data_IF_479202452082
#
_entry.id   IF_479202452082
#
_cell.length_a   1.000
_cell.length_b   1.000
_cell.length_c   1.000
_cell.angle_alpha   90.00
_cell.angle_beta   90.00
_cell.angle_gamma   90.00
#
_symmetry.space_group_name_H-M   'P 1'
#
loop_
_entity.id
_entity.type
_entity.pdbx_description
1 polymer ?
#
# COMPACT_ATOMS: atom_id res chain seq x y z
N UNK A 1 -25.40 23.43 -29.41
CA UNK A 1 -25.53 23.72 -28.30
C UNK A 1 -24.66 23.79 -27.28
N UNK A 2 -24.31 24.05 -26.22
CA UNK A 2 -23.58 23.20 -24.99
C UNK A 2 -24.76 23.38 -24.34
N UNK A 3 -24.57 22.03 -23.55
CA UNK A 3 -25.84 21.64 -22.40
C UNK A 3 -26.16 22.25 -21.40
N UNK A 4 -26.83 23.28 -20.95
CA UNK A 4 -27.37 23.88 -20.04
C UNK A 4 -26.81 23.04 -18.33
N UNK A 5 -25.88 23.17 -17.84
CA UNK A 5 -25.78 22.78 -16.90
C UNK A 5 -27.03 23.13 -15.78
N UNK A 6 -27.93 22.36 -15.10
CA UNK A 6 -29.12 22.59 -13.77
C UNK A 6 -28.14 23.56 -12.75
N UNK A 7 -28.91 24.13 -11.97
CA UNK A 7 -28.58 24.98 -10.98
C UNK A 7 -28.35 24.20 -9.61
N UNK A 8 -28.79 22.73 -10.09
CA UNK A 8 -28.37 21.93 -8.90
C UNK A 8 -27.12 21.28 -9.45
N UNK A 9 -26.34 21.15 -10.33
CA UNK A 9 -25.09 21.02 -10.64
C UNK A 9 -24.79 22.01 -10.82
N UNK A 10 -24.74 23.24 -10.58
CA UNK A 10 -23.86 24.79 -10.27
C UNK A 10 -23.74 24.88 -8.90
N UNK A 11 -24.90 24.28 -7.56
CA UNK A 11 -24.61 24.22 -6.61
C UNK A 11 -24.00 23.22 -5.93
N UNK A 12 -24.11 22.15 -6.78
CA UNK A 12 -23.24 21.04 -5.65
C UNK A 12 -21.53 20.92 -5.90
N UNK A 13 -21.34 22.31 -7.04
CA UNK A 13 -19.67 22.28 -7.28
C UNK A 13 -19.31 23.50 -5.91
N UNK A 14 -20.00 23.94 -4.80
CA UNK A 14 -19.33 24.38 -3.93
C UNK A 14 -20.24 23.57 -2.45
N UNK A 15 -20.83 23.03 -2.65
CA UNK A 15 -20.92 21.91 -1.31
C UNK A 15 -19.05 21.46 -1.27
N UNK A 16 -19.08 21.45 0.04
CA UNK A 16 -17.64 21.12 0.51
C UNK A 16 -17.26 19.84 -0.24
N UNK A 17 -16.18 19.40 -0.97
CA UNK A 17 -15.41 17.77 -1.40
C UNK A 17 -15.54 17.38 -0.30
N UNK A 18 -16.06 16.05 0.04
CA UNK A 18 -15.76 15.25 0.60
C UNK A 18 -14.45 14.83 0.22
N UNK A 19 -13.65 15.06 1.37
CA UNK A 19 -12.40 14.72 1.18
C UNK A 19 -12.04 13.14 2.20
N UNK A 20 -10.72 12.41 1.75
CA UNK A 20 -10.44 11.51 2.05
C UNK A 20 -10.87 10.63 3.47
N UNK A 21 -10.99 12.15 4.82
CA UNK A 21 -11.21 11.79 5.62
C UNK A 21 -12.89 12.01 6.02
N UNK A 22 -13.66 12.13 4.82
CA UNK A 22 -15.13 11.85 4.90
C UNK A 22 -15.98 10.28 4.61
N UNK A 23 -14.95 9.81 4.07
CA UNK A 23 -14.77 8.68 3.30
C UNK A 23 -15.24 7.04 3.96
N UNK A 24 -16.95 6.78 3.88
CA UNK A 24 -17.06 5.97 4.64
C UNK A 24 -16.05 4.55 4.04
N UNK A 25 -15.88 3.58 4.94
CA UNK A 25 -15.02 2.32 4.52
C UNK A 25 -16.49 1.47 3.95
N UNK A 26 -16.04 0.60 2.91
CA UNK A 26 -16.96 -0.26 2.47
C UNK A 26 -17.46 -1.27 3.71
N UNK A 27 -18.53 -2.27 3.64
CA UNK A 27 -18.23 -3.19 5.02
C UNK A 27 -17.75 -4.43 4.71
N UNK A 28 -17.81 -4.56 3.65
CA UNK A 28 -16.76 -5.71 2.88
C UNK A 28 -15.55 -5.90 3.23
N UNK A 29 -14.88 -4.80 3.41
CA UNK A 29 -13.63 -4.28 4.27
C UNK A 29 -13.48 -4.14 5.59
N UNK A 30 -14.40 -3.08 5.85
CA UNK A 30 -14.49 -3.43 7.43
C UNK A 30 -14.67 -4.37 8.18
N UNK A 31 -15.60 -5.53 7.48
CA UNK A 31 -15.76 -6.80 8.32
C UNK A 31 -14.30 -7.64 8.25
N UNK A 32 -13.80 -7.47 6.98
CA UNK A 32 -12.42 -8.26 6.87
C UNK A 32 -11.61 -7.49 7.70
N UNK A 33 -11.58 -6.58 8.04
CA UNK A 33 -10.72 -5.83 9.32
C UNK A 33 -10.72 -5.91 10.45
N UNK A 34 -12.26 -5.94 11.22
CA UNK A 34 -12.77 -6.47 12.19
C UNK A 34 -12.49 -7.64 12.54
N UNK A 35 -12.78 -8.55 11.41
CA UNK A 35 -12.70 -10.25 12.17
C UNK A 35 -11.15 -10.26 12.13
N UNK A 36 -9.88 -10.09 11.37
CA UNK A 36 -8.93 -10.37 12.00
C UNK A 36 -8.19 -9.48 12.57
N UNK A 37 -8.70 -8.78 13.09
CA UNK A 37 -8.22 -7.45 14.26
C UNK A 37 -8.33 -8.56 15.62
N UNK A 38 -9.83 -8.76 15.76
CA UNK A 38 -10.84 -9.42 16.78
C UNK A 38 -9.52 -10.53 17.15
N UNK A 39 -9.29 -11.34 15.91
CA UNK A 39 -8.30 -13.04 16.22
C UNK A 39 -7.18 -12.51 16.43
N UNK A 40 -6.20 -11.53 15.98
CA UNK A 40 -5.09 -11.29 16.06
C UNK A 40 -5.05 -10.44 17.13
N UNK A 41 -5.22 -9.87 17.66
CA UNK A 41 -5.41 -9.39 19.02
C UNK A 41 -6.20 -9.53 20.20
N UNK A 42 -6.94 -11.20 20.06
CA UNK A 42 -6.72 -11.71 20.95
C UNK A 42 -8.54 -11.29 21.82
N UNK A 43 -9.43 -10.32 20.77
CA UNK A 43 -10.43 -9.88 21.71
C UNK A 43 -11.80 -10.11 21.39
N UNK A 44 -11.47 -11.38 21.06
CA UNK A 44 -13.19 -12.21 21.28
C UNK A 44 -13.61 -12.34 22.10
N UNK A 45 -15.30 -11.88 21.96
CA UNK A 45 -16.29 -11.61 23.06
C UNK A 45 -16.23 -10.05 23.52
N UNK A 46 -15.53 -9.25 23.27
CA UNK A 46 -15.29 -8.03 23.35
C UNK A 46 -16.41 -7.09 22.78
N UNK A 47 -16.46 -5.85 23.20
CA UNK A 47 -17.61 -5.29 22.70
C UNK A 47 -16.87 -4.27 21.61
N UNK A 48 -17.07 -4.02 20.48
CA UNK A 48 -16.18 -3.28 19.23
C UNK A 48 -17.84 -2.51 19.48
N UNK A 49 -16.65 -1.04 18.83
CA UNK A 49 -17.33 0.14 18.97
C UNK A 49 -17.08 1.18 18.09
N UNK A 50 -17.17 2.17 17.19
CA UNK A 50 -17.11 2.90 16.34
C UNK A 50 -17.28 4.30 16.77
N UNK A 51 -16.50 5.03 17.38
CA UNK A 51 -16.97 6.42 17.76
C UNK A 51 -16.42 7.30 16.44
N UNK A 52 -16.27 6.74 15.28
CA UNK A 52 -16.52 7.83 14.14
C UNK A 52 -17.79 7.69 12.77
N UNK A 53 -18.02 6.55 13.16
CA UNK A 53 -19.25 6.24 12.54
C UNK A 53 -20.20 7.42 12.25
N UNK A 54 -20.96 8.02 11.33
CA UNK A 54 -20.70 9.33 10.52
C UNK A 54 -21.32 10.40 11.63
N UNK A 55 -21.15 11.28 12.26
CA UNK A 55 -21.37 12.13 12.96
C UNK A 55 -21.08 11.95 14.63
N UNK A 56 -20.03 11.23 14.84
CA UNK A 56 -19.63 10.33 16.37
C UNK A 56 -18.73 12.03 17.08
N UNK A 57 -18.56 11.58 17.85
CA UNK A 57 -17.53 12.46 19.15
C UNK A 57 -16.90 11.26 19.58
N UNK A 58 -15.82 11.45 19.35
CA UNK A 58 -15.39 10.17 20.23
C UNK A 58 -14.30 10.82 21.49
N UNK A 59 -14.82 11.97 21.54
CA UNK A 59 -13.99 12.65 23.19
C UNK A 59 -15.20 12.31 23.89
N UNK A 60 -16.63 12.69 23.42
CA UNK A 60 -17.89 12.53 24.62
C UNK A 60 -18.42 11.12 24.49
N UNK A 61 -17.73 10.11 23.12
CA UNK A 61 -18.38 8.95 23.30
C UNK A 61 -18.53 8.12 24.86
N UNK A 62 -19.57 7.03 25.02
CA UNK A 62 -19.82 6.05 26.09
C UNK A 62 -18.98 4.86 25.57
N UNK A 63 -18.07 4.60 25.84
CA UNK A 63 -17.07 3.57 25.88
C UNK A 63 -17.23 2.36 27.01
N UNK A 64 -17.96 1.55 26.48
CA UNK A 64 -18.53 0.38 27.36
C UNK A 64 -17.30 -0.18 28.23
N UNK A 65 -16.95 -0.71 29.30
CA UNK A 65 -16.02 -1.33 29.98
C UNK A 65 -15.77 -2.30 29.40
N UNK A 66 -14.38 -2.43 29.54
CA UNK A 66 -13.57 -3.77 28.42
C UNK A 66 -13.69 -3.53 26.32
N UNK A 67 -14.25 -2.40 26.46
CA UNK A 67 -14.54 -2.13 24.95
C UNK A 67 -13.02 -2.18 24.16
N UNK A 68 -13.54 -2.66 22.86
CA UNK A 68 -12.23 -1.80 21.44
C UNK A 68 -13.03 -1.04 20.58
N UNK A 69 -12.17 -0.16 20.19
CA UNK A 69 -12.26 0.68 18.91
C UNK A 69 -11.57 -0.25 17.62
N UNK A 70 -12.68 -0.33 16.73
CA UNK A 70 -12.19 -0.87 15.38
C UNK A 70 -12.74 -0.08 14.34
N UNK A 71 -12.24 1.32 14.19
CA UNK A 71 -12.59 2.48 13.41
C UNK A 71 -11.72 3.29 12.65
N UNK A 72 -12.27 3.67 11.51
CA UNK A 72 -11.77 4.95 10.42
C UNK A 72 -11.93 6.28 10.41
N UNK A 73 -11.09 6.86 11.73
CA UNK A 73 -11.09 8.31 12.33
C UNK A 73 -10.17 8.72 10.65
N UNK A 74 -10.90 10.52 11.06
CA UNK A 74 -10.29 11.42 9.98
C UNK A 74 -8.44 11.55 10.44
N UNK A 75 -7.62 11.00 9.14
CA UNK A 75 -6.60 10.62 8.90
C UNK A 75 -5.59 12.14 9.39
N UNK A 76 -6.39 13.12 9.56
CA UNK A 76 -5.81 14.74 9.67
C UNK A 76 -5.79 14.48 11.24
N UNK A 77 -6.53 13.76 12.31
CA UNK A 77 -6.49 14.01 13.80
C UNK A 77 -5.91 12.28 14.02
N UNK A 78 -5.59 11.60 13.42
CA UNK A 78 -4.76 10.54 14.06
C UNK A 78 -4.11 10.52 15.45
N UNK A 79 -3.22 11.62 15.27
CA UNK A 79 -1.91 11.61 16.41
C UNK A 79 -2.56 11.91 17.55
N UNK A 80 -4.03 12.94 17.69
CA UNK A 80 -5.07 13.32 18.99
C UNK A 80 -5.60 12.23 19.40
N UNK A 81 -6.49 11.05 18.28
CA UNK A 81 -7.16 10.28 18.41
C UNK A 81 -6.38 8.87 19.47
N UNK A 82 -4.97 8.67 18.49
CA UNK A 82 -4.54 7.38 19.53
C UNK A 82 -4.07 7.76 20.40
N UNK A 83 -3.29 9.05 21.08
CA UNK A 83 -3.23 9.60 22.37
C UNK A 83 -4.15 9.94 23.35
N UNK A 84 -4.94 9.86 22.87
CA UNK A 84 -6.56 9.97 23.45
C UNK A 84 -6.99 8.30 24.16
N UNK A 85 -7.18 7.32 23.14
CA UNK A 85 -7.37 6.00 23.44
C UNK A 85 -6.19 5.70 24.36
N UNK A 86 -5.03 5.68 23.89
CA UNK A 86 -3.95 5.62 24.98
C UNK A 86 -4.22 6.09 26.24
N UNK A 87 -4.07 6.96 26.31
CA UNK A 87 -3.99 8.01 27.44
C UNK A 87 -5.20 7.58 28.70
N UNK A 88 -6.50 7.11 28.21
CA UNK A 88 -7.85 5.96 28.63
C UNK A 88 -7.19 4.47 28.89
N UNK A 89 -6.43 3.89 28.31
CA UNK A 89 -6.55 2.60 28.36
C UNK A 89 -7.07 1.92 27.37
N UNK A 90 -7.56 2.54 26.47
CA UNK A 90 -8.41 2.13 25.21
C UNK A 90 -7.76 1.24 24.33
N UNK A 91 -8.33 0.05 23.78
CA UNK A 91 -7.59 -1.06 23.23
C UNK A 91 -8.16 -0.60 21.70
N UNK A 92 -7.46 -0.23 20.93
CA UNK A 92 -7.58 0.02 19.33
C UNK A 92 -7.31 -0.72 18.00
N UNK A 93 -7.76 -0.54 17.61
CA UNK A 93 -7.29 -1.11 15.78
C UNK A 93 -7.82 -0.05 14.97
N UNK A 94 -7.00 1.11 14.27
CA UNK A 94 -7.18 1.76 13.42
C UNK A 94 -6.76 2.02 11.62
N UNK A 95 -7.91 2.18 11.06
CA UNK A 95 -7.15 2.31 9.55
C UNK A 95 -5.44 3.68 9.72
N UNK A 96 -5.24 3.59 8.80
CA UNK A 96 -4.79 4.49 8.77
C UNK A 96 -3.92 5.18 7.24
N UNK A 97 -3.54 6.18 7.07
CA UNK A 97 -2.69 6.29 5.94
C UNK A 97 -1.64 5.37 5.35
N UNK A 98 -1.12 4.60 4.20
CA UNK A 98 0.18 4.00 4.79
C UNK A 98 1.19 4.87 4.65
N UNK A 99 1.34 5.94 3.90
CA UNK A 99 2.87 6.84 3.51
C UNK A 99 2.85 7.30 4.63
N UNK A 100 2.11 8.08 5.49
CA UNK A 100 2.37 8.52 6.80
C UNK A 100 2.43 7.76 8.23
N UNK A 101 1.53 6.21 8.09
CA UNK A 101 1.42 5.51 9.11
C UNK A 101 2.67 5.26 10.23
N UNK A 102 4.26 5.77 9.87
CA UNK A 102 5.04 5.61 10.41
C UNK A 102 5.39 6.82 11.39
N UNK A 103 4.72 7.93 10.93
CA UNK A 103 4.73 9.10 11.80
C UNK A 103 3.86 9.18 13.02
N UNK A 104 2.81 8.19 12.85
CA UNK A 104 1.74 8.36 14.03
C UNK A 104 2.34 7.80 15.54
N UNK A 105 3.30 8.63 15.79
CA UNK A 105 4.17 8.47 16.78
C UNK A 105 3.71 7.78 18.13
N UNK A 106 2.55 8.12 18.61
CA UNK A 106 1.52 8.12 19.97
C UNK A 106 1.15 6.86 19.82
N UNK A 107 1.05 5.84 18.56
CA UNK A 107 0.68 4.50 18.57
C UNK A 107 1.47 3.43 19.08
N UNK A 108 1.02 2.60 19.68
CA UNK A 108 2.30 0.90 19.82
C UNK A 108 2.88 0.31 19.28
N UNK A 109 1.59 0.21 18.23
CA UNK A 109 2.38 -1.03 17.28
C UNK A 109 1.93 -0.02 16.15
N UNK A 110 2.58 -0.25 14.56
CA UNK A 110 2.30 0.23 13.11
C UNK A 110 2.30 -0.75 12.26
N UNK A 111 1.40 -1.06 11.43
CA UNK A 111 1.18 -2.27 10.78
C UNK A 111 0.88 -1.95 9.14
N UNK A 112 1.90 -2.19 8.69
CA UNK A 112 2.11 -1.60 7.41
C UNK A 112 1.64 -2.49 6.36
N UNK A 113 0.75 -2.25 6.04
CA UNK A 113 0.09 -3.55 4.77
C UNK A 113 -0.16 -2.47 3.34
N UNK A 114 -0.54 -1.33 3.11
CA UNK A 114 -0.07 -0.66 1.91
C UNK A 114 -1.31 -1.27 0.95
N UNK A 115 -2.13 -2.02 1.68
CA UNK A 115 -3.44 -2.07 0.07
C UNK A 115 -4.16 -0.90 -0.28
N UNK A 116 -4.15 -0.79 -1.35
CA UNK A 116 -5.20 -0.23 -2.59
C UNK A 116 -6.41 -0.63 -1.88
N UNK A 117 -7.24 0.38 -0.85
CA UNK A 117 -8.60 0.25 -0.48
C UNK A 117 -9.62 1.55 -1.38
N UNK A 118 -10.41 0.76 -2.40
CA UNK A 118 -11.87 1.74 -2.96
C UNK A 118 -12.92 2.03 -1.92
N UNK A 119 -12.81 3.10 -1.60
CA UNK A 119 -14.26 3.87 -0.18
C UNK A 119 -14.81 4.27 -1.15
N UNK A 120 -16.29 4.57 -0.30
CA UNK A 120 -17.37 4.41 -0.86
C UNK A 120 -17.80 5.65 -1.79
N UNK A 121 -16.92 6.70 -1.10
CA UNK A 121 -16.44 8.07 -2.28
C UNK A 121 -15.47 8.05 -3.73
N UNK A 122 -15.62 6.59 -4.07
CA UNK A 122 -14.53 6.19 -4.96
C UNK A 122 -13.06 6.30 -5.09
N UNK A 123 -12.53 6.74 -3.34
CA UNK A 123 -11.06 7.12 -3.81
C UNK A 123 -10.40 6.26 -3.49
N UNK A 124 -9.45 5.87 -3.96
CA UNK A 124 -8.60 4.49 -4.14
C UNK A 124 -7.32 5.08 -3.42
N UNK A 125 -7.18 4.84 -2.38
CA UNK A 125 -6.03 5.31 -0.71
C UNK A 125 -5.60 3.46 -0.27
N UNK A 126 -3.68 3.62 0.20
CA UNK A 126 -3.10 2.70 0.54
C UNK A 126 -3.43 2.79 1.51
N UNK A 127 -3.97 2.12 2.30
CA UNK A 127 -4.17 2.11 3.51
C UNK A 127 -3.53 0.81 4.39
N UNK A 128 -3.01 1.39 5.78
CA UNK A 128 -2.37 0.54 6.60
C UNK A 128 -3.02 0.89 7.97
N UNK A 129 -2.62 0.02 9.17
CA UNK A 129 -3.21 0.43 10.50
C UNK A 129 -2.36 0.70 11.31
N UNK A 130 -2.79 1.11 12.68
CA UNK A 130 -2.44 1.66 14.00
C UNK A 130 -3.10 0.19 15.05
N UNK A 131 -2.65 0.04 16.09
CA UNK A 131 -2.97 -0.84 16.96
C UNK A 131 -2.38 -0.54 18.02
N UNK A 132 -3.09 -0.63 19.51
CA UNK A 132 -2.81 -0.55 20.98
C UNK A 132 -2.35 -2.27 21.42
N UNK A 133 -1.63 -3.01 20.54
CA UNK A 133 -1.14 -4.16 20.51
C UNK A 133 -0.25 -4.28 19.29
N UNK A 134 1.07 -5.27 19.93
CA UNK A 134 1.98 -5.65 19.16
C UNK A 134 3.15 -5.30 18.46
N UNK A 135 4.17 -5.78 18.07
CA UNK A 135 5.02 -4.91 18.19
C UNK A 135 5.06 -3.11 17.87
N UNK A 136 6.64 -2.87 17.39
CA UNK A 136 6.31 -1.22 17.28
C UNK A 136 6.28 -0.93 15.44
N UNK A 137 6.91 -1.86 14.77
CA UNK A 137 6.84 -1.62 13.19
C UNK A 137 6.10 -3.44 13.01
N UNK A 138 5.49 -3.73 11.57
CA UNK A 138 5.43 -5.19 11.41
C UNK A 138 4.75 -5.18 10.04
N UNK A 139 4.66 -6.06 9.18
CA UNK A 139 4.05 -6.20 8.25
C UNK A 139 2.76 -7.23 8.51
N UNK A 140 1.69 -7.54 8.22
CA UNK A 140 0.87 -8.42 7.68
C UNK A 140 0.42 -8.94 6.78
N UNK A 141 1.17 -9.66 6.03
CA UNK A 141 0.93 -10.57 4.63
C UNK A 141 -0.25 -10.97 4.37
N UNK A 142 -0.96 -12.14 5.49
CA UNK A 142 -2.30 -12.26 5.32
C UNK A 142 -3.18 -11.13 5.57
N UNK A 143 -3.59 -10.48 6.56
CA UNK A 143 -3.98 -9.19 6.21
C UNK A 143 -4.50 -8.48 4.65
N UNK A 144 -3.34 -8.44 4.47
CA UNK A 144 -3.04 -7.75 2.84
C UNK A 144 -3.45 -8.62 2.08
N UNK A 145 -3.41 -10.12 1.80
CA UNK A 145 -4.40 -10.74 0.76
C UNK A 145 -5.91 -10.36 0.92
N UNK A 146 -6.06 -10.64 2.34
CA UNK A 146 -7.45 -10.85 3.13
C UNK A 146 -8.46 -9.44 2.45
N UNK A 147 -7.34 -8.28 2.01
CA UNK A 147 -8.41 -7.02 2.06
C UNK A 147 -8.50 -6.63 0.50
N UNK A 148 -6.93 -7.07 -0.49
CA UNK A 148 -7.05 -7.60 -1.38
C UNK A 148 -8.06 -8.09 -2.43
N UNK A 149 -8.53 -9.56 -2.09
CA UNK A 149 -9.25 -10.06 -1.91
C UNK A 149 -10.63 -9.55 -1.75
N UNK A 150 -11.21 -8.75 -0.81
CA UNK A 150 -12.34 -7.88 -0.10
C UNK A 150 -12.61 -6.77 -1.59
N UNK A 151 -11.41 -6.32 -0.96
CA UNK A 151 -11.46 -5.37 -2.09
C UNK A 151 -11.68 -5.32 -3.68
N UNK A 152 -11.35 -6.38 -4.06
CA UNK A 152 -11.34 -6.76 -5.86
C UNK A 152 -13.23 -7.27 -5.40
N UNK A 153 -13.66 -7.89 -4.72
CA UNK A 153 -15.15 -8.02 -4.91
C UNK A 153 -15.78 -6.31 -4.24
N UNK A 154 -15.34 -5.65 -3.86
CA UNK A 154 -15.97 -3.89 -3.33
C UNK A 154 -16.02 -3.51 -4.52
N UNK A 155 -14.81 -3.62 -5.33
CA UNK A 155 -14.67 -2.82 -6.77
C UNK A 155 -14.98 -3.70 -7.97
N UNK A 156 -15.40 -4.82 -7.94
CA UNK A 156 -15.54 -5.44 -8.82
C UNK A 156 -17.51 -6.56 -9.33
N UNK A 157 -18.12 -5.72 -10.06
CA UNK A 157 -18.57 -6.83 -10.97
C UNK A 157 -17.29 -7.03 -12.23
N UNK A 158 -16.31 -6.74 -12.43
CA UNK A 158 -15.33 -5.94 -13.75
C UNK A 158 -14.11 -6.27 -13.78
N UNK A 159 -13.43 -5.95 -12.68
CA UNK A 159 -12.00 -6.05 -13.28
C UNK A 159 -11.05 -7.53 -13.56
N UNK A 160 -10.37 -7.96 -14.45
CA UNK A 160 -9.77 -8.93 -14.57
C UNK A 160 -9.03 -9.10 -13.51
N UNK A 161 -8.82 -10.47 -13.20
CA UNK A 161 -7.79 -10.64 -12.04
C UNK A 161 -6.02 -9.88 -12.75
N UNK A 162 -5.43 -10.04 -11.01
CA UNK A 162 -3.59 -9.21 -11.37
C UNK A 162 -3.24 -10.37 -12.15
N UNK A 163 -2.72 -9.36 -13.53
CA UNK A 163 -2.09 -10.32 -14.59
C UNK A 163 -0.69 -10.36 -13.75
N UNK A 164 0.13 -11.45 -14.24
CA UNK A 164 1.62 -11.70 -13.34
C UNK A 164 2.53 -10.75 -14.38
N UNK A 165 3.73 -10.88 -13.17
CA UNK A 165 4.51 -9.74 -13.80
C UNK A 165 5.77 -10.95 -14.37
N UNK A 166 5.42 -10.34 -15.55
CA UNK A 166 6.25 -11.22 -17.02
C UNK A 166 7.78 -10.73 -16.85
N UNK A 167 8.96 -11.83 -16.87
CA UNK A 167 10.23 -10.65 -17.21
C UNK A 167 10.79 -12.28 -18.45
N UNK A 168 11.27 -10.76 -19.13
CA UNK A 168 12.09 -11.90 -20.18
C UNK A 168 13.79 -12.20 -20.19
N UNK A 169 14.25 -13.35 -21.19
CA UNK A 169 15.91 -13.31 -21.02
C UNK A 169 16.30 -12.26 -20.85
N UNK A 170 17.68 -12.07 -20.84
CA UNK A 170 18.66 -11.39 -20.74
C UNK A 170 18.66 -10.91 -22.28
N UNK A 171 18.35 -11.68 -23.11
CA UNK A 171 18.91 -11.76 -24.14
C UNK A 171 17.73 -11.51 -25.44
N UNK A 172 16.88 -11.51 -24.56
CA UNK A 172 15.27 -11.06 -25.76
C UNK A 172 15.31 -9.37 -25.07
N UNK A 173 15.75 -8.45 -26.40
CA UNK A 173 15.79 -7.29 -26.65
C UNK A 173 14.44 -6.89 -27.16
N UNK A 174 13.82 -6.29 -26.30
CA UNK A 174 12.49 -5.04 -26.64
C UNK A 174 13.08 -3.80 -26.58
N UNK A 175 11.94 -2.87 -27.47
CA UNK A 175 12.44 -1.27 -27.45
C UNK A 175 12.62 -0.70 -26.01
N UNK A 176 11.84 -1.23 -25.32
CA UNK A 176 11.81 -0.94 -23.67
C UNK A 176 13.15 -1.48 -22.78
N UNK A 177 13.74 -2.47 -23.20
CA UNK A 177 14.80 -2.47 -22.64
C UNK A 177 16.27 -2.13 -23.50
N UNK A 178 15.91 -1.75 -24.63
CA UNK A 178 17.25 -1.35 -25.26
C UNK A 178 17.13 0.08 -24.62
N UNK A 179 15.95 0.75 -24.67
CA UNK A 179 15.59 1.94 -24.10
C UNK A 179 16.01 2.29 -22.72
N UNK A 180 16.29 1.33 -21.72
CA UNK A 180 16.95 1.24 -20.75
C UNK A 180 18.42 1.58 -20.26
N UNK A 181 18.95 0.89 -21.87
CA UNK A 181 19.94 1.17 -21.48
C UNK A 181 20.93 2.51 -22.04
N UNK A 182 20.23 3.56 -22.79
CA UNK A 182 20.37 5.01 -23.35
C UNK A 182 20.05 5.69 -22.12
N UNK A 183 18.60 5.14 -20.71
CA UNK A 183 18.44 5.85 -19.87
C UNK A 183 19.90 5.89 -18.93
N UNK A 184 20.26 4.84 -18.74
CA UNK A 184 21.63 4.73 -17.84
C UNK A 184 23.43 4.84 -18.69
N UNK A 185 23.02 5.85 -19.62
CA UNK A 185 23.92 5.73 -20.64
C UNK A 185 24.95 4.98 -21.16
N UNK A 186 24.05 3.94 -21.22
CA UNK A 186 24.64 2.39 -21.91
C UNK A 186 24.94 2.05 -23.47
N UNK A 187 26.28 2.11 -24.01
CA UNK A 187 25.76 2.12 -25.79
C UNK A 187 25.45 0.53 -26.14
N UNK A 188 24.37 -0.10 -26.58
CA UNK A 188 24.19 -0.85 -26.94
C UNK A 188 23.86 -1.27 -28.56
N UNK A 189 24.77 -1.95 -29.53
CA UNK A 189 25.04 -2.27 -30.62
C UNK A 189 24.91 -3.79 -30.58
N UNK A 190 24.15 -4.19 -31.80
CA UNK A 190 23.66 -5.55 -32.40
C UNK A 190 23.05 -5.30 -33.75
N UNK A 191 24.41 -6.28 -34.54
CA UNK A 191 23.52 -6.48 -35.93
C UNK A 191 23.10 -8.11 -35.94
N UNK A 192 23.67 -9.05 -35.25
CA UNK A 192 22.84 -10.55 -35.45
C UNK A 192 21.18 -10.59 -34.22
N UNK A 193 20.62 -10.46 -35.03
CA UNK A 193 19.27 -11.35 -34.35
C UNK A 193 18.02 -11.77 -35.02
N UNK A 194 17.46 -12.55 -34.22
CA UNK A 194 16.41 -13.16 -34.73
C UNK A 194 14.68 -12.39 -34.29
N UNK A 195 14.65 -12.03 -35.23
CA UNK A 195 13.13 -11.29 -34.76
C UNK A 195 11.61 -12.00 -34.02
N UNK A 196 11.37 -11.79 -33.14
CA UNK A 196 10.26 -12.68 -32.52
C UNK A 196 9.17 -11.47 -32.05
N UNK A 197 7.98 -12.43 -32.35
CA UNK A 197 6.82 -11.52 -31.63
C UNK A 197 6.39 -12.40 -29.88
N UNK A 198 6.89 -13.79 -29.88
CA UNK A 198 6.78 -14.90 -29.29
C UNK A 198 7.53 -15.46 -28.63
N UNK A 199 8.40 -16.19 -27.72
CA UNK A 199 9.28 -17.56 -27.35
C UNK A 199 8.08 -18.09 -27.66
N UNK A 200 8.54 -19.41 -27.98
CA UNK A 200 7.88 -20.86 -27.59
C UNK A 200 7.36 -21.39 -26.79
N UNK A 201 7.95 -21.38 -25.18
CA UNK A 201 7.48 -20.78 -24.01
C UNK A 201 6.20 -20.19 -23.84
N UNK A 202 6.18 -18.67 -24.35
CA UNK A 202 5.31 -18.24 -24.37
C UNK A 202 3.87 -18.73 -25.00
N UNK A 203 4.23 -19.33 -26.28
CA UNK A 203 3.10 -19.50 -26.96
C UNK A 203 2.68 -20.81 -27.28
N UNK A 204 3.08 -21.56 -26.04
CA UNK A 204 2.44 -22.63 -25.43
C UNK A 204 1.40 -22.03 -24.28
N UNK A 205 1.51 -21.05 -23.59
CA UNK A 205 0.86 -20.32 -22.68
C UNK A 205 0.06 -19.18 -23.19
N UNK A 206 -0.12 -19.07 -24.77
CA UNK A 206 -1.20 -18.13 -25.39
C UNK A 206 -0.95 -17.35 -25.15
N UNK A 207 0.44 -16.90 -24.89
CA UNK A 207 1.11 -15.05 -24.50
C UNK A 207 2.30 -14.68 -25.81
N UNK A 208 2.45 -13.05 -25.99
CA UNK A 208 3.66 -12.85 -26.60
C UNK A 208 4.09 -11.97 -25.78
N UNK A 209 5.30 -11.35 -26.25
CA UNK A 209 6.09 -10.02 -25.98
C UNK A 209 5.50 -8.80 -26.10
N UNK A 210 5.80 -7.99 -25.24
CA UNK A 210 4.52 -6.75 -25.89
C UNK A 210 4.81 -5.84 -26.49
N UNK A 211 4.38 -5.56 -27.62
CA UNK A 211 5.01 -5.74 -28.99
C UNK A 211 5.53 -6.31 -29.48
N UNK A 212 7.62 -6.42 -29.59
CA UNK A 212 7.99 -7.36 -30.35
C UNK A 212 9.41 -7.38 -29.67
N UNK A 213 9.93 -7.95 -30.66
CA UNK A 213 11.85 -8.30 -29.92
C UNK A 213 12.48 -9.05 -31.24
N UNK A 214 13.73 -8.67 -30.20
CA UNK A 214 15.17 -9.56 -31.35
C UNK A 214 15.75 -10.46 -30.30
N UNK A 215 16.12 -11.83 -30.34
CA UNK A 215 16.24 -12.50 -29.78
C UNK A 215 18.04 -12.58 -30.06
N UNK A 216 19.23 -11.98 -29.59
CA UNK A 216 20.34 -11.57 -29.96
C UNK A 216 21.38 -12.57 -29.22
N UNK A 217 22.24 -12.72 -29.27
CA UNK A 217 23.70 -13.59 -28.80
C UNK A 217 23.90 -12.91 -27.68
N UNK A 218 24.02 -13.61 -26.56
CA UNK A 218 23.57 -13.52 -25.02
C UNK A 218 25.25 -12.53 -24.24
N UNK A 219 26.46 -12.81 -25.00
CA UNK A 219 26.86 -12.05 -24.21
C UNK A 219 26.97 -10.70 -24.49
N UNK A 220 26.63 -9.98 -25.35
CA UNK A 220 26.10 -8.59 -25.34
C UNK A 220 25.32 -8.04 -24.43
N UNK A 221 24.09 -8.56 -24.60
CA UNK A 221 23.21 -8.65 -24.18
C UNK A 221 23.21 -8.49 -22.59
N UNK A 222 23.62 -9.43 -22.05
CA UNK A 222 23.85 -9.82 -20.56
C UNK A 222 24.65 -8.77 -20.31
N UNK A 223 26.00 -8.63 -20.97
CA UNK A 223 26.58 -7.46 -20.22
C UNK A 223 26.35 -5.90 -20.56
N UNK A 224 25.51 -5.64 -20.96
CA UNK A 224 24.70 -4.34 -21.26
C UNK A 224 22.96 -4.41 -20.10
N UNK A 225 22.75 -5.33 -19.81
CA UNK A 225 21.60 -5.63 -18.89
C UNK A 225 22.26 -5.47 -17.45
N UNK A 226 23.45 -6.08 -16.85
CA UNK A 226 25.01 -5.96 -16.24
C UNK A 226 24.79 -4.55 -15.66
N UNK A 227 25.23 -4.23 -16.98
CA UNK A 227 25.85 -2.45 -16.77
C UNK A 227 24.27 -1.50 -16.19
N UNK A 228 23.37 -1.97 -16.62
CA UNK A 228 21.98 -1.18 -15.89
C UNK A 228 21.87 -1.41 -14.75
N UNK A 229 21.86 -2.71 -14.55
CA UNK A 229 21.64 -3.05 -13.00
C UNK A 229 22.80 -2.44 -11.84
N UNK A 230 24.03 -1.92 -12.76
CA UNK A 230 24.99 -1.75 -11.96
C UNK A 230 24.78 0.12 -11.59
N UNK A 231 24.12 0.60 -12.84
CA UNK A 231 24.39 1.98 -13.09
C UNK A 231 23.04 2.13 -12.10
N UNK A 232 21.54 1.43 -12.18
CA UNK A 232 20.91 1.53 -11.14
C UNK A 232 21.17 1.37 -9.80
N UNK A 233 22.32 0.78 -9.22
CA UNK A 233 22.63 0.92 -7.79
C UNK A 233 23.41 1.82 -7.66
N UNK A 234 24.18 2.55 -8.19
CA UNK A 234 25.11 3.55 -8.77
C UNK A 234 24.67 4.66 -8.01
N UNK A 235 23.43 4.96 -8.95
CA UNK A 235 22.52 6.36 -9.07
C UNK A 235 21.72 6.02 -7.87
N UNK A 236 21.74 4.96 -6.92
CA UNK A 236 20.68 5.00 -5.60
C UNK A 236 21.76 5.55 -4.39
N UNK A 237 21.50 6.90 -3.96
CA UNK A 237 22.42 7.09 -3.09
C UNK A 237 21.75 6.63 -1.40
N UNK A 238 22.96 6.06 -0.92
CA UNK A 238 22.43 5.59 0.52
C UNK A 238 23.13 6.48 1.53
N UNK A 239 21.95 6.77 2.66
CA UNK A 239 22.54 7.33 3.79
C UNK A 239 22.67 6.16 5.13
N UNK A 240 24.09 6.48 5.49
CA UNK A 240 24.55 5.77 6.65
C UNK A 240 23.73 6.43 7.82
N UNK A 241 23.82 5.30 8.61
CA UNK A 241 23.33 5.25 10.25
C UNK A 241 25.35 6.46 10.87
N UNK A 242 24.48 7.18 11.38
CA UNK A 242 25.91 8.36 12.43
C UNK A 242 25.46 7.25 13.60
N UNK A 243 27.36 7.19 14.05
CA UNK A 243 27.51 7.10 15.35
C UNK A 243 26.48 7.04 16.36
N UNK A 244 25.69 8.27 16.00
CA UNK A 244 24.99 9.15 17.19
C UNK A 244 23.40 8.13 17.39
N UNK A 245 22.95 7.32 16.16
CA UNK A 245 21.53 6.90 15.75
C UNK A 245 22.18 5.67 15.49
N UNK A 246 23.33 4.94 15.69
CA UNK A 246 23.65 3.31 16.32
C UNK A 246 23.88 3.66 17.88
N UNK A 247 24.18 4.50 18.30
CA UNK A 247 23.97 4.43 20.10
C UNK A 247 22.87 4.46 20.66
N UNK A 248 22.14 5.29 19.83
CA UNK A 248 20.15 4.94 20.22
C UNK A 248 19.76 3.38 20.36
N UNK A 249 19.97 3.35 18.62
CA UNK A 249 19.89 1.82 18.79
C UNK A 249 20.04 0.96 19.81
N UNK A 250 21.36 1.03 20.30
CA UNK A 250 21.90 0.32 21.21
C UNK A 250 21.10 0.77 22.74
N UNK A 251 21.00 1.88 23.12
CA UNK A 251 20.70 1.81 24.19
C UNK A 251 18.93 1.45 24.51
N UNK A 252 18.40 1.48 23.55
CA UNK A 252 17.21 1.03 23.34
C UNK A 252 17.08 -0.50 23.35
N UNK A 253 17.98 -1.40 22.63
CA UNK A 253 18.09 -2.74 23.08
C UNK A 253 18.68 -2.90 24.43
N UNK A 254 19.58 -2.26 24.99
CA UNK A 254 19.65 -2.56 26.39
C UNK A 254 18.54 -2.55 27.00
N UNK A 255 17.75 -1.63 26.97
CA UNK A 255 16.55 -1.31 28.04
C UNK A 255 15.69 -1.95 27.76
N UNK A 256 15.14 -2.91 26.82
CA UNK A 256 14.32 -4.00 26.19
C UNK A 256 14.98 -5.16 27.19
N UNK A 257 16.39 -5.32 27.53
CA UNK A 257 16.45 -6.88 28.21
C UNK A 257 16.63 -6.69 29.36
N UNK A 258 16.79 -5.59 29.85
CA UNK A 258 16.74 -4.95 32.28
C UNK A 258 14.90 -5.16 32.23
#
# INVERSE_FOLDING_TARGET
>A
MPKSNTYEEFVDKFKLKKTTDDCYTPDVIYKAVKDWALKEMNWGGRTVVRPFWPGGDFENFDYPAGCVVIDNPPFSIMTKVVKFYKDRGIDYFLFAPHLTCLGIRSAHSRICVGVSVTYENKAVVSTSFVSSKGPLIRSAPDLYRLLDEANTANVNAKKPPAKPVYTYPDNVMTSSAVALFSKYGIEYREDIGVFTRAMDAQREAGKAIFGAGYIVPEEAARKAQEAVRKAQKEKAWRWELSARELAALKAAEEAERQ
#
